data_IF_410091937620
#
_entry.id   IF_410091937620
#
_cell.length_a   1.000
_cell.length_b   1.000
_cell.length_c   1.000
_cell.angle_alpha   90.00
_cell.angle_beta   90.00
_cell.angle_gamma   90.00
#
_symmetry.space_group_name_H-M   'P 1'
#
loop_
_entity.id
_entity.type
_entity.pdbx_description
1 polymer ?
#
# COMPACT_ATOMS: atom_id res chain seq x y z
N UNK A 1 48.11 32.47 6.59
CA UNK A 1 46.94 32.29 6.68
C UNK A 1 46.98 31.15 7.72
N UNK A 2 46.86 31.53 8.92
CA UNK A 2 46.64 30.52 9.62
C UNK A 2 45.77 28.62 9.52
N UNK A 3 46.59 28.24 9.91
CA UNK A 3 45.61 26.70 9.82
C UNK A 3 44.61 26.37 11.05
N UNK A 4 44.85 26.75 11.97
CA UNK A 4 43.39 26.95 13.30
C UNK A 4 42.12 27.75 12.70
N UNK A 5 42.41 28.36 11.95
CA UNK A 5 40.93 29.13 11.32
C UNK A 5 40.27 27.94 10.53
N UNK A 6 40.94 26.92 9.62
CA UNK A 6 40.19 26.07 8.50
C UNK A 6 39.48 25.31 9.23
N UNK A 7 40.22 24.80 10.83
CA UNK A 7 39.73 23.66 11.38
C UNK A 7 38.22 23.94 11.98
N UNK A 8 38.30 24.88 12.42
CA UNK A 8 36.79 25.80 13.16
C UNK A 8 35.90 25.89 12.03
N UNK A 9 36.17 25.83 10.80
CA UNK A 9 35.06 26.30 9.46
C UNK A 9 34.43 24.35 9.45
N UNK A 10 35.47 23.83 9.63
CA UNK A 10 35.09 22.09 9.05
C UNK A 10 34.18 21.36 10.13
N UNK A 11 34.43 21.82 11.44
CA UNK A 11 33.53 21.61 12.41
C UNK A 11 32.14 22.13 13.02
N UNK A 12 32.09 23.29 12.05
CA UNK A 12 30.46 23.51 12.21
C UNK A 12 29.63 23.36 10.88
N UNK A 13 29.79 22.42 9.67
CA UNK A 13 29.31 21.72 8.99
C UNK A 13 29.01 20.82 9.28
N UNK A 14 29.85 19.80 10.54
CA UNK A 14 29.37 18.88 10.81
C UNK A 14 28.20 18.56 12.11
N UNK A 15 28.10 19.81 12.72
CA UNK A 15 26.98 19.84 13.91
C UNK A 15 25.49 20.03 13.12
N UNK A 16 25.61 20.36 11.86
CA UNK A 16 24.24 20.63 11.35
C UNK A 16 23.61 19.33 10.45
N UNK A 17 23.95 18.22 10.95
CA UNK A 17 23.41 16.73 10.58
C UNK A 17 22.48 16.66 11.35
N UNK A 18 21.03 17.56 11.18
CA UNK A 18 19.57 17.86 11.14
C UNK A 18 19.00 16.28 11.24
N UNK A 19 18.89 15.52 12.57
CA UNK A 19 17.85 14.55 12.10
C UNK A 19 16.46 15.08 11.70
N UNK A 20 16.83 14.90 10.41
CA UNK A 20 15.65 14.89 9.87
C UNK A 20 14.33 14.23 10.15
N UNK A 21 13.81 14.25 11.01
CA UNK A 21 12.68 13.77 10.93
C UNK A 21 11.05 14.17 9.99
N UNK A 22 10.82 12.93 9.15
CA UNK A 22 10.36 13.13 7.75
C UNK A 22 8.97 13.65 8.72
N UNK A 23 8.47 14.85 8.01
CA UNK A 23 7.28 15.75 8.23
C UNK A 23 6.10 14.85 7.84
N UNK A 24 4.78 14.42 8.57
CA UNK A 24 3.80 13.75 8.08
C UNK A 24 3.95 14.03 6.64
N UNK A 25 3.19 13.41 5.49
CA UNK A 25 3.13 13.44 4.30
C UNK A 25 1.23 13.39 3.69
N UNK A 26 1.18 14.64 3.33
CA UNK A 26 -0.07 14.44 3.41
C UNK A 26 -0.96 15.15 1.44
N UNK A 27 -1.46 14.02 0.92
CA UNK A 27 -1.96 14.34 -0.45
C UNK A 27 -3.24 13.74 -0.41
N UNK A 28 -4.21 14.93 -0.52
CA UNK A 28 -5.53 15.16 -1.28
C UNK A 28 -6.08 14.88 0.09
N UNK A 29 -5.52 15.34 1.16
CA UNK A 29 -6.27 15.17 2.67
C UNK A 29 -5.90 13.98 3.32
N UNK A 30 -5.57 12.81 2.72
CA UNK A 30 -5.11 11.71 3.65
C UNK A 30 -3.58 12.32 3.87
N UNK A 31 -3.32 11.89 5.37
CA UNK A 31 -2.13 12.18 6.28
C UNK A 31 -1.76 10.66 6.42
N UNK A 32 -0.33 10.91 6.96
CA UNK A 32 0.17 9.31 7.52
C UNK A 32 1.72 9.92 7.39
N UNK A 33 2.39 9.18 8.71
CA UNK A 33 4.01 9.37 9.33
C UNK A 33 4.60 8.22 8.23
N UNK A 34 5.59 8.27 7.32
CA UNK A 34 6.65 7.93 6.81
C UNK A 34 8.08 7.64 7.72
N UNK A 35 7.94 8.13 8.81
CA UNK A 35 8.95 7.43 9.99
C UNK A 35 7.91 6.41 10.49
N UNK A 36 6.46 6.26 10.65
CA UNK A 36 5.93 5.54 11.46
C UNK A 36 6.62 3.98 10.95
N UNK A 37 6.79 3.11 11.78
CA UNK A 37 7.80 1.66 11.99
C UNK A 37 6.17 0.11 12.28
N UNK A 38 5.75 -0.45 10.88
CA UNK A 38 5.24 -1.22 11.10
C UNK A 38 6.33 -2.55 11.69
N UNK A 39 6.41 -3.22 12.47
CA UNK A 39 7.88 -3.81 12.63
C UNK A 39 6.82 -5.20 12.50
N UNK A 40 6.68 -5.96 11.19
CA UNK A 40 6.40 -7.56 10.86
C UNK A 40 6.07 -7.21 9.75
N UNK A 41 6.23 -8.53 8.98
CA UNK A 41 7.64 -9.22 9.23
C UNK A 41 8.82 -8.49 8.89
N UNK A 42 8.97 -7.42 8.12
CA UNK A 42 9.66 -6.25 8.14
C UNK A 42 9.48 -5.21 8.41
N UNK A 43 10.55 -4.07 8.50
CA UNK A 43 10.16 -2.75 8.99
C UNK A 43 9.50 -1.74 8.00
N UNK A 44 8.37 -1.54 7.75
CA UNK A 44 8.06 -0.85 6.08
C UNK A 44 7.41 0.40 7.20
N UNK A 45 7.08 0.99 6.82
CA UNK A 45 7.08 2.63 6.80
C UNK A 45 5.29 2.90 6.91
N UNK A 46 4.63 1.88 5.50
CA UNK A 46 3.40 2.06 5.22
C UNK A 46 2.44 0.73 5.47
N UNK A 47 1.41 1.04 6.58
CA UNK A 47 0.91 -0.02 6.95
C UNK A 47 -0.88 0.38 7.02
N UNK A 48 -1.83 -0.29 6.14
CA UNK A 48 -3.29 0.25 6.58
C UNK A 48 -4.20 -0.99 6.53
N UNK A 49 -5.50 -0.98 6.75
CA UNK A 49 -6.30 -2.30 7.08
C UNK A 49 -8.04 -1.38 7.31
N UNK A 50 -8.72 -2.46 6.61
CA UNK A 50 -10.08 -2.24 6.70
C UNK A 50 -10.82 -3.23 6.25
N UNK A 51 -12.34 -2.95 6.23
CA UNK A 51 -13.15 -4.10 5.76
C UNK A 51 -13.66 -3.83 4.01
N UNK A 52 -13.79 -5.38 3.83
CA UNK A 52 -14.14 -5.66 1.97
C UNK A 52 -15.94 -5.98 2.17
N UNK A 53 -16.23 -5.83 1.31
CA UNK A 53 -17.52 -6.44 0.53
C UNK A 53 -17.00 -6.88 -0.65
N UNK A 54 -17.67 -8.03 -1.10
CA UNK A 54 -17.35 -8.45 -2.70
C UNK A 54 -18.23 -9.82 -3.39
N UNK A 55 -18.53 -9.67 -4.63
CA UNK A 55 -19.06 -10.90 -5.11
C UNK A 55 -18.60 -12.24 -5.16
N UNK A 56 -18.98 -13.87 -4.76
CA UNK A 56 -18.21 -14.66 -4.48
C UNK A 56 -18.44 -14.60 -6.39
N UNK A 57 -17.53 -15.71 -6.46
CA UNK A 57 -17.00 -16.15 -7.70
C UNK A 57 -17.21 -17.87 -7.89
N UNK A 58 -18.45 -18.22 -8.70
CA UNK A 58 -18.53 -19.93 -8.84
C UNK A 58 -17.83 -20.79 -9.74
N UNK A 59 -17.44 -20.43 -11.18
CA UNK A 59 -16.72 -21.30 -11.96
C UNK A 59 -15.41 -19.92 -12.52
N UNK A 60 -14.60 -20.92 -13.05
CA UNK A 60 -13.22 -20.24 -13.70
C UNK A 60 -13.96 -19.09 -14.88
N UNK A 61 -13.55 -17.97 -14.64
CA UNK A 61 -13.73 -16.48 -15.82
C UNK A 61 -14.56 -15.52 -15.34
N UNK A 62 -15.24 -16.32 -14.00
CA UNK A 62 -16.08 -14.98 -13.07
C UNK A 62 -15.17 -13.73 -12.78
N UNK A 63 -15.64 -12.96 -13.37
CA UNK A 63 -15.63 -11.83 -12.52
C UNK A 63 -15.60 -11.35 -10.60
N UNK A 64 -14.46 -10.96 -10.00
CA UNK A 64 -15.34 -10.77 -8.62
C UNK A 64 -15.12 -9.10 -8.94
N UNK A 65 -15.76 -8.55 -8.40
CA UNK A 65 -16.02 -7.00 -8.22
C UNK A 65 -16.54 -6.49 -6.63
N UNK A 66 -15.37 -5.83 -5.82
CA UNK A 66 -15.61 -5.39 -4.31
C UNK A 66 -15.20 -4.14 -3.92
N UNK A 67 -15.81 -3.94 -3.03
CA UNK A 67 -15.78 -2.30 -2.59
C UNK A 67 -14.85 -2.64 -0.42
N UNK A 68 -15.03 -1.51 -0.63
CA UNK A 68 -14.64 -0.92 0.81
C UNK A 68 -14.24 0.15 1.43
N UNK A 69 -13.61 0.03 2.83
CA UNK A 69 -13.50 1.30 3.46
C UNK A 69 -12.30 1.30 4.51
N UNK A 70 -11.00 2.24 4.19
CA UNK A 70 -10.07 2.15 5.28
C UNK A 70 -10.12 2.68 6.91
N UNK A 71 -10.16 1.85 7.48
CA UNK A 71 -10.76 2.33 8.69
C UNK A 71 -8.95 2.39 9.67
N UNK A 72 -7.77 2.37 9.35
CA UNK A 72 -6.26 2.29 9.93
C UNK A 72 -5.55 2.81 8.93
N UNK A 73 -4.76 3.42 9.20
CA UNK A 73 -3.72 4.01 8.66
C UNK A 73 -2.46 4.47 9.57
N UNK A 74 -1.26 3.61 8.93
CA UNK A 74 0.19 3.81 10.45
C UNK A 74 -0.44 3.45 11.68
N UNK A 75 -1.54 2.79 11.72
CA UNK A 75 -2.07 2.68 13.64
C UNK A 75 -2.91 1.11 13.09
N UNK A 76 -2.39 -0.11 14.51
CA UNK A 76 -3.49 -1.14 14.47
C UNK A 76 -4.67 -0.80 15.33
N UNK A 77 -4.80 0.34 15.72
CA UNK A 77 -6.17 0.83 16.11
C UNK A 77 -7.01 1.88 14.80
N UNK A 78 -8.39 2.21 14.64
CA UNK A 78 -9.24 2.69 13.99
C UNK A 78 -8.65 4.38 14.42
N UNK A 79 -8.38 5.03 13.45
CA UNK A 79 -7.81 6.25 13.01
C UNK A 79 -7.95 7.03 11.69
N UNK A 80 -9.60 6.84 11.32
CA UNK A 80 -9.80 7.91 10.43
C UNK A 80 -9.75 9.19 10.90
N UNK A 81 -10.13 9.98 12.18
CA UNK A 81 -9.85 11.59 12.31
C UNK A 81 -8.45 11.56 12.18
N UNK A 82 -7.23 11.17 11.99
CA UNK A 82 -6.10 11.45 12.12
C UNK A 82 -5.45 11.53 10.50
N UNK A 83 -5.86 9.94 10.28
CA UNK A 83 -5.31 10.30 8.57
C UNK A 83 -6.09 10.45 7.24
N UNK A 84 -7.65 10.72 7.65
CA UNK A 84 -8.27 11.34 6.83
C UNK A 84 -9.31 12.77 7.43
N UNK A 85 -9.05 13.74 8.01
CA UNK A 85 -9.70 14.62 8.82
C UNK A 85 -10.50 15.04 7.62
N UNK A 86 -12.13 14.88 7.86
CA UNK A 86 -12.97 15.51 7.25
C UNK A 86 -13.28 14.75 5.87
N UNK A 87 -12.63 13.25 5.65
CA UNK A 87 -12.59 12.63 4.35
C UNK A 87 -13.03 11.27 4.86
N UNK A 88 -13.48 10.19 4.09
CA UNK A 88 -13.37 8.87 3.29
C UNK A 88 -12.10 8.37 2.85
N UNK A 89 -11.58 7.60 2.84
CA UNK A 89 -10.50 6.36 1.66
C UNK A 89 -11.77 5.50 1.56
N UNK A 90 -11.90 5.20 0.64
CA UNK A 90 -12.76 4.23 0.10
C UNK A 90 -11.86 3.46 -1.39
N UNK A 91 -12.14 2.28 -1.57
CA UNK A 91 -11.79 1.47 -2.88
C UNK A 91 -12.99 0.70 -3.36
N UNK A 92 -12.81 0.38 -5.06
CA UNK A 92 -12.91 -0.35 -5.15
C UNK A 92 -12.01 -1.91 -6.10
N UNK A 93 -12.02 -3.02 -6.40
CA UNK A 93 -11.45 -4.12 -6.86
C UNK A 93 -11.96 -4.90 -8.12
N UNK A 94 -10.93 -5.16 -8.92
CA UNK A 94 -12.00 -6.43 -9.69
C UNK A 94 -10.97 -6.88 -9.60
N UNK A 95 -11.06 -8.77 -10.39
CA UNK A 95 -10.14 -9.64 -10.44
C UNK A 95 -11.14 -10.64 -11.00
N UNK A 96 -10.21 -11.60 -12.12
CA UNK A 96 -11.22 -12.55 -12.30
C UNK A 96 -10.37 -14.38 -12.11
N UNK A 97 -11.13 -14.99 -11.81
CA UNK A 97 -11.16 -16.38 -11.36
C UNK A 97 -10.40 -16.89 -12.80
N UNK A 98 -9.09 -17.49 -12.09
CA UNK A 98 -8.96 -18.15 -12.61
C UNK A 98 -8.94 -20.00 -12.55
N UNK A 99 -8.77 -20.28 -11.16
CA UNK A 99 -9.38 -21.75 -11.30
C UNK A 99 -9.73 -22.07 -9.47
N UNK A 100 -10.23 -22.90 -9.14
CA UNK A 100 -10.57 -23.66 -7.83
C UNK A 100 -9.39 -24.68 -7.57
N UNK A 101 -8.68 -24.96 -7.19
CA UNK A 101 -8.32 -26.35 -7.13
C UNK A 101 -8.31 -26.76 -5.63
N UNK A 102 -9.12 -27.94 -5.49
CA UNK A 102 -9.73 -28.85 -4.34
C UNK A 102 -8.10 -29.73 -3.79
N UNK A 103 -8.69 -29.41 -2.22
CA UNK A 103 -7.32 -29.94 -1.57
C UNK A 103 -7.49 -31.12 -1.15
N UNK A 104 -8.66 -31.35 -0.10
CA UNK A 104 -9.25 -32.35 0.36
C UNK A 104 -10.64 -31.80 1.55
N UNK A 105 -12.06 -33.05 1.38
CA UNK A 105 -12.64 -31.89 1.95
C UNK A 105 -13.59 -31.21 1.28
N UNK A 106 -13.71 -30.00 1.86
CA UNK A 106 -14.42 -28.78 1.10
C UNK A 106 -13.41 -27.58 1.13
N UNK A 107 -11.63 -28.11 1.49
CA UNK A 107 -10.68 -27.18 1.31
C UNK A 107 -10.04 -27.08 0.46
N UNK A 108 -10.02 -25.93 -0.57
CA UNK A 108 -9.06 -25.75 -1.35
C UNK A 108 -8.18 -24.63 -1.65
N UNK A 109 -7.57 -24.76 -2.90
CA UNK A 109 -6.65 -23.14 -3.18
C UNK A 109 -7.44 -22.58 -4.59
N UNK A 110 -7.06 -21.36 -4.47
CA UNK A 110 -7.93 -20.20 -5.30
C UNK A 110 -6.77 -19.59 -6.32
N UNK A 111 -6.82 -18.78 -7.06
CA UNK A 111 -6.18 -18.05 -8.11
C UNK A 111 -7.10 -16.97 -8.98
N UNK A 112 -7.11 -15.71 -8.73
CA UNK A 112 -7.48 -14.28 -9.24
C UNK A 112 -6.14 -13.86 -10.32
N UNK A 113 -6.52 -13.41 -11.73
CA UNK A 113 -5.38 -12.79 -12.14
C UNK A 113 -6.24 -11.12 -12.70
N UNK A 114 -5.35 -10.69 -13.17
CA UNK A 114 -6.21 -8.93 -13.26
C UNK A 114 -6.23 -8.55 -11.95
N UNK A 115 -5.50 -8.52 -10.96
CA UNK A 115 -6.32 -8.07 -9.87
C UNK A 115 -6.09 -6.33 -10.07
N UNK A 116 -6.64 -5.27 -10.11
CA UNK A 116 -6.65 -4.24 -10.00
C UNK A 116 -7.88 -3.41 -8.72
N UNK A 117 -7.11 -2.43 -8.23
CA UNK A 117 -7.79 -1.72 -6.94
C UNK A 117 -7.28 -0.38 -7.44
N UNK A 118 -8.81 0.11 -7.19
CA UNK A 118 -8.31 2.02 -7.41
C UNK A 118 -9.02 2.32 -5.43
N UNK A 119 -8.59 3.39 -4.94
CA UNK A 119 -8.31 3.98 -3.87
C UNK A 119 -9.20 5.51 -4.40
N UNK A 120 -10.16 6.05 -3.71
CA UNK A 120 -10.75 7.07 -3.97
C UNK A 120 -10.97 7.85 -2.25
N UNK A 121 -9.91 8.99 -2.37
CA UNK A 121 -10.28 10.27 -1.71
C UNK A 121 -11.51 10.58 -1.80
N UNK A 122 -12.29 10.92 -0.83
CA UNK A 122 -13.76 11.86 -0.96
C UNK A 122 -13.93 12.51 0.82
N UNK A 123 -14.22 14.25 0.34
CA UNK A 123 -14.42 14.87 1.17
C UNK A 123 -15.77 15.24 1.75
N UNK A 124 -16.64 14.69 1.35
CA UNK A 124 -18.29 14.25 1.40
C UNK A 124 -18.32 13.04 2.13
N UNK A 125 -17.65 12.65 3.55
CA UNK A 125 -17.67 11.83 4.03
C UNK A 125 -19.58 11.08 4.02
N UNK A 126 -20.05 10.16 2.86
CA UNK A 126 -21.39 9.58 2.82
C UNK A 126 -21.12 8.18 2.02
N UNK A 127 -19.96 7.45 2.24
CA UNK A 127 -20.24 6.02 2.11
C UNK A 127 -21.38 5.01 3.00
N UNK A 128 -21.73 4.64 2.08
CA UNK A 128 -23.11 3.89 3.32
C UNK A 128 -23.30 2.30 2.61
N UNK A 129 -21.55 1.74 2.48
CA UNK A 129 -21.25 0.47 1.98
C UNK A 129 -22.06 -0.18 0.73
N UNK A 130 -21.81 0.45 -0.61
CA UNK A 130 -22.29 0.57 -1.59
C UNK A 130 -20.71 0.41 -2.26
N UNK A 131 -20.91 -0.01 -3.57
CA UNK A 131 -19.88 0.28 -4.56
C UNK A 131 -20.25 1.93 -5.26
N UNK A 132 -21.47 2.15 -5.32
CA UNK A 132 -21.30 3.58 -6.26
C UNK A 132 -20.72 4.06 -5.06
N UNK A 133 -21.15 4.70 -3.81
CA UNK A 133 -20.09 5.58 -2.95
C UNK A 133 -18.91 5.11 -2.69
N UNK A 134 -18.45 4.05 -3.17
CA UNK A 134 -17.14 3.42 -2.85
C UNK A 134 -15.99 4.10 -4.26
N UNK A 135 -16.61 4.49 -4.82
CA UNK A 135 -16.04 4.91 -6.30
C UNK A 135 -16.17 6.75 -6.20
N UNK A 136 -16.75 6.58 -5.26
CA UNK A 136 -16.73 8.22 -5.37
C UNK A 136 -15.43 9.35 -5.19
N UNK A 137 -15.31 10.32 -5.23
CA UNK A 137 -13.98 11.15 -4.48
C UNK A 137 -12.92 10.92 -6.57
N UNK A 138 -11.93 11.24 -5.51
CA UNK A 138 -10.63 11.62 -6.47
C UNK A 138 -9.90 10.53 -6.37
N UNK A 139 -8.95 9.82 -7.70
CA UNK A 139 -8.51 8.88 -7.38
C UNK A 139 -7.23 9.13 -6.53
N UNK A 140 -6.78 8.32 -5.13
CA UNK A 140 -6.00 8.39 -4.77
C UNK A 140 -4.73 7.96 -4.60
N UNK A 141 -4.89 6.50 -5.10
CA UNK A 141 -3.71 5.49 -5.39
C UNK A 141 -4.56 4.14 -6.56
N UNK A 142 -3.88 3.90 -6.92
CA UNK A 142 -4.30 2.71 -8.15
C UNK A 142 -3.18 1.61 -8.34
N UNK A 143 -3.48 0.73 -8.00
CA UNK A 143 -2.76 -0.67 -7.63
C UNK A 143 -3.30 -1.81 -8.64
N UNK A 144 -2.39 -2.23 -9.35
CA UNK A 144 -2.25 -3.70 -10.03
C UNK A 144 -1.17 -4.69 -9.66
N UNK A 145 -2.13 -5.84 -9.34
CA UNK A 145 -1.15 -7.52 -9.12
C UNK A 145 -0.21 -7.60 -9.95
N UNK A 146 0.88 -7.94 -9.83
CA UNK A 146 2.33 -8.13 -10.67
C UNK A 146 1.70 -10.09 -10.52
N UNK A 147 1.72 -10.48 -9.91
CA UNK A 147 1.46 -12.01 -9.57
C UNK A 147 -0.03 -11.64 -9.81
N UNK A 148 -0.40 -13.27 -9.96
CA UNK A 148 -1.82 -13.59 -9.51
C UNK A 148 -1.97 -13.68 -7.80
N UNK A 149 -3.19 -13.06 -7.40
CA UNK A 149 -3.54 -13.14 -5.80
C UNK A 149 -3.91 -14.47 -5.58
N UNK A 150 -2.93 -15.09 -5.13
CA UNK A 150 -3.49 -17.11 -4.39
C UNK A 150 -3.97 -16.95 -3.34
N UNK A 151 -4.24 -18.10 -2.45
CA UNK A 151 -4.57 -18.37 -1.41
C UNK A 151 -5.67 -19.70 -0.35
N UNK A 152 -6.18 -19.68 0.23
CA UNK A 152 -6.72 -21.03 0.78
C UNK A 152 -8.38 -20.26 1.19
N UNK A 153 -8.89 -21.77 0.86
CA UNK A 153 -10.39 -21.11 1.41
C UNK A 153 -11.22 -22.88 1.51
N UNK A 154 -12.66 -22.55 2.02
CA UNK A 154 -13.17 -23.87 2.34
C UNK A 154 -14.67 -23.28 1.68
N UNK A 155 -15.36 -24.70 1.22
CA UNK A 155 -16.85 -24.15 0.60
C UNK A 155 -16.36 -23.15 -1.00
N UNK A 156 -15.22 -23.12 -1.72
CA UNK A 156 -15.28 -22.58 -2.55
C UNK A 156 -15.83 -22.42 -3.60
N UNK A 157 -16.27 -21.66 -4.85
CA UNK A 157 -17.33 -21.40 -5.68
C UNK A 157 -18.40 -21.89 -5.34
N UNK A 158 -19.52 -21.50 -3.88
CA UNK A 158 -20.00 -22.39 -3.59
C UNK A 158 -21.06 -21.05 -2.74
N UNK A 159 -21.12 -19.89 -3.10
CA UNK A 159 -21.13 -18.46 -2.56
C UNK A 159 -21.35 -18.72 -0.86
N UNK A 160 -20.87 -19.60 -0.57
CA UNK A 160 -20.93 -19.33 0.79
C UNK A 160 -19.31 -19.79 1.55
N UNK A 161 -18.21 -18.77 0.87
CA UNK A 161 -16.74 -18.97 0.40
C UNK A 161 -16.37 -18.88 1.92
N UNK A 162 -15.61 -19.68 2.30
CA UNK A 162 -14.24 -18.57 3.54
C UNK A 162 -13.15 -19.34 3.09
N UNK A 163 -12.53 -17.95 3.30
CA UNK A 163 -10.47 -17.76 2.84
C UNK A 163 -9.99 -16.61 3.52
N UNK A 164 -8.51 -17.01 2.82
CA UNK A 164 -7.44 -15.89 2.81
C UNK A 164 -6.83 -16.31 1.51
N UNK A 165 -6.46 -14.76 1.13
CA UNK A 165 -5.45 -14.67 -0.26
C UNK A 165 -4.69 -13.79 -0.07
N UNK A 166 -3.41 -13.59 -0.32
CA UNK A 166 -1.94 -12.09 -1.22
C UNK A 166 -1.98 -12.03 -2.40
N UNK A 167 -1.36 -10.94 -2.51
CA UNK A 167 -0.50 -10.52 -3.52
C UNK A 167 -0.16 -9.18 -3.61
N UNK A 168 0.83 -9.59 -4.74
CA UNK A 168 1.89 -8.23 -4.72
C UNK A 168 1.63 -7.17 -6.12
N UNK A 169 1.43 -6.30 -5.40
CA UNK A 169 1.06 -4.75 -6.11
C UNK A 169 1.85 -3.43 -6.79
N UNK A 170 2.12 -3.68 -8.06
CA UNK A 170 2.69 -2.21 -8.04
C UNK A 170 2.00 -1.12 -8.07
N UNK A 171 2.09 0.05 -7.92
CA UNK A 171 0.99 1.45 -7.83
C UNK A 171 1.30 1.91 -9.60
N UNK A 172 0.55 1.94 -10.06
CA UNK A 172 -0.17 2.51 -11.69
C UNK A 172 -0.84 4.10 -11.79
N UNK A 173 -1.15 4.58 -10.74
CA UNK A 173 -1.63 5.55 -10.85
C UNK A 173 -1.89 6.29 -9.85
N UNK A 174 -3.08 7.41 -9.51
CA UNK A 174 -3.44 8.30 -8.34
C UNK A 174 -2.53 9.59 -8.20
N UNK A 175 -3.41 10.50 -7.36
CA UNK A 175 -2.37 11.07 -6.98
C UNK A 175 -1.21 11.62 -5.80
N UNK A 176 -1.62 10.09 -5.13
CA UNK A 176 -0.24 9.54 -4.21
C UNK A 176 0.54 8.78 -4.88
N UNK A 177 0.77 8.45 -5.90
CA UNK A 177 1.51 7.62 -6.90
C UNK A 177 2.91 7.92 -6.42
N UNK A 178 3.45 8.91 -6.70
CA UNK A 178 4.98 8.90 -6.64
C UNK A 178 5.31 9.14 -4.74
N UNK A 179 4.37 8.96 -4.11
CA UNK A 179 4.70 8.22 -2.48
C UNK A 179 5.19 6.72 -2.48
N UNK A 180 4.18 5.96 -3.35
CA UNK A 180 3.76 4.53 -3.11
C UNK A 180 4.95 3.62 -4.32
N UNK A 181 5.12 4.35 -5.58
CA UNK A 181 6.15 3.39 -6.33
C UNK A 181 7.52 3.73 -5.92
N UNK A 182 8.34 2.70 -5.03
CA UNK A 182 9.28 2.55 -4.00
C UNK A 182 9.87 1.24 -4.72
N UNK A 183 9.28 0.21 -5.59
CA UNK A 183 9.50 -0.93 -5.88
C UNK A 183 10.45 -1.74 -4.47
N UNK A 184 10.06 -1.49 -3.33
CA UNK A 184 10.71 -2.52 -2.37
C UNK A 184 10.52 -3.74 -2.53
N UNK A 185 9.00 -4.16 -2.95
CA UNK A 185 8.88 -5.50 -2.50
C UNK A 185 8.48 -6.71 -3.47
N UNK A 186 8.87 -7.85 -2.96
CA UNK A 186 9.62 -9.04 -3.99
C UNK A 186 9.04 -8.54 -5.28
N UNK A 187 9.58 -9.13 -6.42
CA UNK A 187 9.39 -8.89 -7.70
C UNK A 187 9.40 -7.56 -8.45
N UNK A 188 9.68 -5.98 -7.17
CA UNK A 188 9.97 -4.95 -7.20
C UNK A 188 8.71 -4.24 -7.47
N UNK A 189 7.32 -5.23 -7.34
CA UNK A 189 6.62 -4.56 -6.46
C UNK A 189 6.53 -3.39 -5.46
N UNK A 190 5.09 -3.10 -5.63
CA UNK A 190 5.52 -1.48 -4.48
C UNK A 190 5.01 -2.03 -3.28
N UNK A 191 3.73 -2.49 -3.00
CA UNK A 191 2.99 -2.83 -1.96
C UNK A 191 2.21 -4.48 -1.88
N UNK A 192 2.01 -4.96 -0.48
CA UNK A 192 1.68 -6.62 -0.22
C UNK A 192 0.02 -6.20 0.00
N UNK A 193 -0.44 -7.00 -0.44
CA UNK A 193 -2.04 -7.23 0.22
C UNK A 193 -2.18 -8.63 0.44
N UNK A 194 -2.98 -8.68 2.03
CA UNK A 194 -3.28 -9.68 2.32
C UNK A 194 -5.06 -9.24 2.44
N UNK A 195 -5.99 -10.30 2.61
CA UNK A 195 -7.17 -10.31 2.37
C UNK A 195 -7.91 -11.55 3.29
N UNK A 196 -9.10 -11.34 3.69
CA UNK A 196 -9.87 -12.79 4.40
C UNK A 196 -11.08 -12.25 3.51
N UNK A 197 -12.05 -12.93 3.63
CA UNK A 197 -13.55 -13.74 3.49
C UNK A 197 -14.28 -14.36 3.99
N UNK A 198 -15.49 -13.87 4.16
CA UNK A 198 -16.36 -15.47 4.53
C UNK A 198 -17.86 -14.66 4.48
N UNK A 199 -18.74 -15.61 4.45
CA UNK A 199 -20.58 -15.28 4.10
C UNK A 199 -20.46 -13.88 4.66
N UNK A 200 -21.16 -13.26 3.56
CA UNK A 200 -21.60 -11.87 4.08
C UNK A 200 -23.07 -11.65 4.49
N UNK A 201 -24.01 -12.46 4.42
CA UNK A 201 -25.02 -12.73 4.23
C UNK A 201 -25.79 -13.82 3.31
N UNK A 202 -26.68 -12.95 2.51
CA UNK A 202 -27.03 -14.06 1.17
C UNK A 202 -25.99 -15.17 0.78
N UNK A 203 -26.37 -16.01 -0.25
CA UNK A 203 -25.70 -16.49 -0.86
C UNK A 203 -24.91 -15.59 -1.97
N UNK A 204 -23.68 -16.03 -2.05
CA UNK A 204 -22.89 -14.85 -3.32
C UNK A 204 -22.58 -13.85 -2.91
N UNK A 205 -22.81 -13.29 -1.26
CA UNK A 205 -22.44 -12.15 -0.90
C UNK A 205 -21.13 -12.70 0.19
N UNK A 206 -19.40 -11.64 -0.15
CA UNK A 206 -18.77 -12.05 0.84
C UNK A 206 -18.36 -11.00 1.51
N UNK A 207 -17.80 -11.07 2.68
CA UNK A 207 -17.04 -9.52 3.49
C UNK A 207 -15.66 -10.45 4.02
N UNK A 208 -15.09 -9.37 4.50
CA UNK A 208 -13.75 -9.70 5.43
C UNK A 208 -13.48 -8.17 5.32
N UNK A 209 -11.83 -8.70 5.31
CA UNK A 209 -10.82 -7.38 5.84
C UNK A 209 -9.61 -7.53 5.23
N UNK A 210 -9.18 -6.39 5.13
CA UNK A 210 -8.03 -6.25 4.19
C UNK A 210 -6.56 -5.62 5.04
N UNK A 211 -5.53 -5.70 4.63
CA UNK A 211 -4.13 -5.39 5.10
C UNK A 211 -3.92 -4.79 3.60
N UNK A 212 -2.99 -3.78 3.70
CA UNK A 212 -2.00 -3.08 2.89
C UNK A 212 -0.78 -2.82 3.38
N UNK A 213 0.72 -3.54 3.52
CA UNK A 213 1.75 -2.84 3.61
C UNK A 213 3.20 -2.90 2.73
N UNK A 214 4.00 -1.81 3.21
CA UNK A 214 4.76 -1.39 2.17
C UNK A 214 5.53 -0.05 2.46
N UNK A 215 6.37 0.35 1.40
CA UNK A 215 7.03 1.76 1.88
C UNK A 215 6.01 2.86 1.17
N UNK A 216 5.91 4.08 1.36
CA UNK A 216 5.34 5.19 1.12
C UNK A 216 6.33 6.52 0.98
N UNK A 217 7.51 5.85 0.78
CA UNK A 217 8.63 7.02 0.46
C UNK A 217 9.76 6.01 -0.44
N UNK A 218 9.70 6.32 -1.65
CA UNK A 218 10.46 5.99 -2.58
C UNK A 218 12.35 6.08 -2.22
N UNK A 219 12.76 5.21 -2.07
CA UNK A 219 14.18 4.75 -1.49
C UNK A 219 14.75 6.31 -1.84
N UNK A 220 15.24 7.12 -0.55
CA UNK A 220 15.85 7.95 -1.46
C UNK A 220 17.03 8.27 -2.81
N UNK A 221 16.74 9.31 -3.29
CA UNK A 221 17.83 9.63 -4.66
C UNK A 221 19.36 9.46 -3.68
N UNK A 222 19.79 8.51 -2.37
CA UNK A 222 20.78 8.20 -1.97
C UNK A 222 21.82 7.29 -2.48
N UNK A 223 21.37 6.81 -4.39
CA UNK A 223 22.29 6.89 -5.11
C UNK A 223 22.92 7.88 -5.87
N UNK A 224 22.02 8.79 -6.34
CA UNK A 224 22.11 10.20 -6.88
C UNK A 224 23.30 11.34 -5.07
N UNK A 225 22.64 10.70 -4.32
CA UNK A 225 23.34 11.99 -3.04
C UNK A 225 24.69 11.50 -2.66
N UNK A 226 25.25 9.95 -3.02
CA UNK A 226 26.24 8.62 -2.78
C UNK A 226 26.74 9.55 -4.35
N UNK A 227 26.22 9.30 -5.69
CA UNK A 227 26.98 9.97 -6.83
C UNK A 227 27.16 11.55 -6.66
N UNK A 228 26.67 12.60 -6.42
CA UNK A 228 26.74 14.07 -5.92
C UNK A 228 28.07 13.85 -4.92
N UNK A 229 28.39 13.26 -3.82
CA UNK A 229 29.06 13.20 -3.05
C UNK A 229 30.63 12.41 -3.31
N UNK A 230 30.51 11.64 -4.37
CA UNK A 230 31.66 11.46 -5.01
C UNK A 230 31.85 12.31 -5.83
N UNK A 231 31.48 13.21 -6.68
CA UNK A 231 31.69 13.95 -7.55
C UNK A 231 31.78 15.40 -6.78
N UNK A 232 31.13 15.54 -5.87
CA UNK A 232 31.85 16.52 -4.92
C UNK A 232 33.27 16.00 -4.23
N UNK A 233 33.84 15.29 -3.75
CA UNK A 233 35.06 14.53 -3.65
C UNK A 233 35.71 14.36 -4.48
N UNK A 234 35.57 14.08 -6.16
CA UNK A 234 36.18 14.10 -7.54
C UNK A 234 36.55 15.85 -7.73
N UNK A 235 36.08 16.60 -7.62
CA UNK A 235 36.21 18.24 -7.86
C UNK A 235 37.12 18.37 -6.70
N UNK A 236 36.93 18.22 -5.60
CA UNK A 236 37.83 18.45 -4.65
C UNK A 236 39.40 18.29 -5.00
N UNK A 237 39.32 17.21 -5.34
CA UNK A 237 40.89 16.33 -5.86
C UNK A 237 41.46 17.32 -6.54
N UNK A 238 40.86 17.51 -7.89
CA UNK A 238 41.27 18.42 -9.09
C UNK A 238 41.56 20.25 -8.26
N UNK A 239 41.56 20.51 -7.22
CA UNK A 239 41.57 21.94 -7.14
C UNK A 239 43.08 22.00 -6.24
N UNK A 240 43.72 20.39 -5.83
CA UNK A 240 44.82 20.47 -5.40
C UNK A 240 46.09 20.42 -5.98
N UNK A 241 45.86 19.96 -7.53
CA UNK A 241 46.78 19.89 -8.38
C UNK A 241 47.05 21.26 -8.97
#
# INVERSE_FOLDING_TARGET
MNFKKGLAIGLAALGLSMSAQAAEINVGGVVWDPDSVNSFPAAEDFFSSGNIFENAAFQSGDIVNGFGIFDQFNSDVNNVNSFCPGCELTFTFSMELVDFNPIAGNMGTFEFKNLAIDIFVDHNPNYVGTQATASEGTLWLSLLADTNLTGIGTNLGTGSDTGTGSANLSVVGGIAASNFDTNGEAGGSDLVLSSSFQPGGPNGLLKGGFELTGNSIPEPTSIALLGLGLLGFAAARKRKA
#
